data_IF_549875856980
#
_entry.id   IF_549875856980
#
_cell.length_a   1.000
_cell.length_b   1.000
_cell.length_c   1.000
_cell.angle_alpha   90.00
_cell.angle_beta   90.00
_cell.angle_gamma   90.00
#
_symmetry.space_group_name_H-M   'P 1'
#
loop_
_entity.id
_entity.type
_entity.pdbx_description
1 polymer ?
#
# COMPACT_ATOMS: atom_id res chain seq x y z
N UNK A 1 9.57 -11.54 7.08
CA UNK A 1 8.90 -12.11 7.92
C UNK A 1 7.73 -12.03 6.65
N UNK A 2 6.72 -12.78 6.18
CA UNK A 2 5.87 -12.58 5.03
C UNK A 2 4.26 -12.34 5.26
N UNK A 3 4.43 -11.52 6.33
CA UNK A 3 3.32 -10.87 7.41
C UNK A 3 2.97 -9.13 6.09
N UNK A 4 1.56 -9.75 6.06
CA UNK A 4 0.65 -8.59 5.25
C UNK A 4 -0.11 -7.49 6.00
N UNK A 5 0.58 -6.32 6.14
CA UNK A 5 -0.23 -5.26 6.45
C UNK A 5 -1.36 -4.69 5.15
N UNK A 6 -2.45 -4.34 6.13
CA UNK A 6 -3.03 -3.83 5.65
C UNK A 6 -3.31 -2.19 6.15
N UNK A 7 -2.80 -0.85 5.19
CA UNK A 7 -3.08 0.22 5.10
C UNK A 7 -4.19 0.97 4.58
N UNK A 8 -4.94 1.75 5.05
CA UNK A 8 -6.48 2.71 4.31
C UNK A 8 -5.78 4.35 4.74
N UNK A 9 -5.83 4.70 3.22
CA UNK A 9 -5.54 6.26 3.23
C UNK A 9 -6.37 6.93 2.38
N UNK A 10 -7.11 8.12 3.22
CA UNK A 10 -8.21 9.02 2.23
C UNK A 10 -7.55 10.07 1.42
N UNK A 11 -6.65 10.54 1.16
CA UNK A 11 -5.43 10.67 0.18
C UNK A 11 -5.26 10.57 -1.05
N UNK A 12 -6.04 11.57 -1.58
CA UNK A 12 -5.84 10.89 -2.70
C UNK A 12 -4.36 10.48 -4.03
N UNK A 13 -3.72 11.28 -2.73
CA UNK A 13 -2.12 11.23 -3.75
C UNK A 13 -1.25 9.96 -3.24
N UNK A 14 -2.04 8.98 -2.03
CA UNK A 14 -1.43 8.13 -1.33
C UNK A 14 -0.65 6.94 -2.09
N UNK A 15 -0.94 6.55 -3.80
CA UNK A 15 -0.90 5.55 -4.50
C UNK A 15 0.47 5.80 -4.76
N UNK A 16 1.10 7.24 -4.71
CA UNK A 16 2.56 7.38 -4.97
C UNK A 16 3.70 7.44 -4.52
N UNK A 17 2.72 7.53 -2.69
CA UNK A 17 4.25 7.34 -2.03
C UNK A 17 4.36 5.66 -1.54
N UNK A 18 2.60 5.30 -1.17
CA UNK A 18 3.09 3.83 -1.11
C UNK A 18 3.53 3.04 -2.12
N UNK A 19 3.84 3.38 -3.44
CA UNK A 19 4.99 2.99 -4.67
C UNK A 19 5.95 3.16 -3.95
N UNK A 20 6.66 4.52 -3.60
CA UNK A 20 8.08 4.09 -3.83
C UNK A 20 8.29 3.65 -2.48
N UNK A 21 7.00 3.62 -1.30
CA UNK A 21 7.46 3.25 -0.17
C UNK A 21 7.71 1.65 -0.60
N UNK A 22 7.05 0.60 -1.35
CA UNK A 22 7.77 -0.54 -1.85
C UNK A 22 8.59 -0.62 -2.06
N UNK A 23 9.05 -0.04 -3.49
CA UNK A 23 10.47 -0.48 -4.10
C UNK A 23 11.54 0.37 -2.95
N UNK A 24 11.75 1.21 -2.64
CA UNK A 24 12.59 1.48 -1.19
C UNK A 24 13.00 0.35 -0.10
N UNK A 25 11.85 -0.31 0.52
CA UNK A 25 11.79 -1.05 1.30
C UNK A 25 11.83 -2.77 0.89
N UNK A 26 11.70 -2.85 -0.17
CA UNK A 26 11.61 -4.07 -0.92
C UNK A 26 10.42 -4.76 -0.25
N UNK A 27 9.09 -4.39 -0.01
CA UNK A 27 7.99 -4.46 0.34
C UNK A 27 7.27 -4.77 -0.62
N UNK A 28 6.19 -5.81 -0.58
CA UNK A 28 5.94 -6.09 -1.97
C UNK A 28 3.82 -5.67 -1.86
N UNK A 29 3.41 -4.99 -2.74
CA UNK A 29 1.99 -4.43 -2.48
C UNK A 29 1.24 -5.83 -3.27
N UNK A 30 0.73 -6.04 -2.63
CA UNK A 30 0.03 -7.64 -3.16
C UNK A 30 -1.54 -7.46 -3.41
N UNK A 31 -1.92 -6.23 -3.37
CA UNK A 31 -3.57 -5.38 -3.22
C UNK A 31 -3.27 -4.30 -3.47
N UNK A 32 -4.40 -3.42 -4.49
CA UNK A 32 -4.40 -2.13 -4.36
C UNK A 32 -6.03 -2.18 -4.17
N UNK A 33 -6.71 -1.29 -3.86
CA UNK A 33 -8.58 -1.19 -3.64
C UNK A 33 -8.46 0.00 -3.79
N UNK A 34 -9.06 0.90 -4.78
CA UNK A 34 -9.35 2.42 -4.63
C UNK A 34 -11.04 2.17 -4.75
N UNK A 35 -11.80 3.06 -3.52
CA UNK A 35 -13.04 3.44 -3.68
C UNK A 35 -13.42 5.28 -3.36
N UNK A 36 -14.17 5.47 -3.44
CA UNK A 36 -14.72 6.88 -3.91
C UNK A 36 -14.23 8.16 -2.75
N UNK A 37 -14.24 7.01 -1.36
CA UNK A 37 -13.47 7.68 -0.52
C UNK A 37 -12.13 7.50 0.41
N UNK A 38 -11.69 6.50 -0.22
CA UNK A 38 -10.26 5.42 0.36
C UNK A 38 -9.88 4.84 -0.38
N UNK A 39 -8.68 4.88 -0.12
CA UNK A 39 -7.07 3.86 -0.76
C UNK A 39 -7.15 2.75 0.27
N UNK A 40 -6.98 1.62 -0.07
CA UNK A 40 -6.83 0.78 0.32
C UNK A 40 -5.31 -0.44 -0.53
N UNK A 41 -4.31 -0.30 0.76
CA UNK A 41 -3.18 -1.14 0.63
C UNK A 41 -3.12 -2.60 1.55
N UNK A 42 -2.57 -3.42 0.60
CA UNK A 42 -2.12 -4.17 1.32
C UNK A 42 -0.92 -5.07 0.84
N UNK A 43 0.13 -4.91 1.88
CA UNK A 43 1.57 -4.99 2.27
C UNK A 43 2.28 -5.82 2.32
N UNK A 44 2.75 -6.90 1.63
CA UNK A 44 3.25 -8.31 2.17
C UNK A 44 4.49 -7.62 2.49
N UNK A 45 5.22 -7.40 4.03
CA UNK A 45 6.71 -7.77 4.16
C UNK A 45 7.49 -8.52 3.68
N UNK A 46 9.09 -8.46 3.23
CA UNK A 46 10.00 -9.29 2.92
C UNK A 46 10.52 -9.69 4.58
#
# INVERSE_FOLDING_TARGET
SGEVVRVTATDPAAHLDFGVYSEQTGHEIIEYIRDDEQQIFYVQKK
#
